data_IF_961060152531
#
_entry.id   IF_961060152531
#
_cell.length_a   1.000
_cell.length_b   1.000
_cell.length_c   1.000
_cell.angle_alpha   90.00
_cell.angle_beta   90.00
_cell.angle_gamma   90.00
#
_symmetry.space_group_name_H-M   'P 1'
#
loop_
_entity.id
_entity.type
_entity.pdbx_description
1 polymer ?
#
# COMPACT_ATOMS: atom_id res chain seq x y z
N UNK A 1 -12.94 -10.82 -4.06
CA UNK A 1 -11.50 -11.44 -4.21
C UNK A 1 -10.71 -10.87 -5.58
N UNK A 2 -9.43 -10.62 -5.75
CA UNK A 2 -8.77 -9.94 -6.77
C UNK A 2 -8.79 -10.82 -8.25
N UNK A 3 -9.31 -11.92 -8.20
CA UNK A 3 -9.71 -12.87 -8.89
C UNK A 3 -10.91 -12.19 -9.50
N UNK A 4 -11.97 -11.62 -9.07
CA UNK A 4 -13.40 -11.04 -9.21
C UNK A 4 -12.69 -9.41 -9.30
N UNK A 5 -11.67 -8.99 -9.62
CA UNK A 5 -11.56 -7.69 -9.90
C UNK A 5 -11.72 -7.32 -11.86
N UNK A 6 -11.73 -6.35 -12.04
CA UNK A 6 -11.63 -5.58 -13.26
C UNK A 6 -10.10 -5.78 -13.44
N UNK A 7 -9.55 -5.43 -12.63
CA UNK A 7 -8.20 -4.81 -12.40
C UNK A 7 -7.05 -6.15 -13.00
N UNK A 8 -7.42 -7.49 -12.35
CA UNK A 8 -7.13 -8.76 -12.75
C UNK A 8 -7.22 -8.55 -14.52
N UNK A 9 -8.04 -8.41 -15.15
CA UNK A 9 -8.58 -8.58 -16.42
C UNK A 9 -7.29 -7.43 -17.20
N UNK A 10 -7.21 -6.32 -16.18
CA UNK A 10 -6.19 -5.16 -17.49
C UNK A 10 -4.96 -5.97 -17.41
N UNK A 11 -4.61 -6.36 -16.22
CA UNK A 11 -3.10 -7.21 -16.45
C UNK A 11 -2.85 -8.24 -17.30
N UNK A 12 -4.08 -9.33 -17.05
CA UNK A 12 -4.18 -10.41 -18.02
C UNK A 12 -4.07 -10.01 -19.40
N UNK A 13 -4.82 -9.22 -19.73
CA UNK A 13 -5.03 -8.86 -21.05
C UNK A 13 -3.95 -7.19 -21.67
N UNK A 14 -2.67 -7.44 -20.85
CA UNK A 14 -2.20 -6.18 -21.49
C UNK A 14 -2.72 -5.49 -21.87
N UNK A 15 -3.75 -4.93 -21.22
CA UNK A 15 -3.88 -2.97 -21.45
C UNK A 15 -2.95 -2.15 -19.96
N UNK A 16 -2.14 -2.72 -19.46
CA UNK A 16 -1.20 -2.39 -18.62
C UNK A 16 -0.29 -2.62 -18.89
N UNK A 17 0.52 -1.36 -18.87
CA UNK A 17 2.33 -1.24 -19.36
C UNK A 17 3.41 -2.32 -19.05
N UNK A 18 4.34 -2.82 -19.69
CA UNK A 18 4.81 -4.08 -19.24
C UNK A 18 5.82 -4.11 -18.19
N UNK A 19 5.83 -2.87 -17.68
CA UNK A 19 6.72 -2.76 -16.46
C UNK A 19 5.82 -2.36 -14.68
N UNK A 20 4.65 -2.40 -15.00
CA UNK A 20 3.54 -1.77 -13.98
C UNK A 20 3.35 -3.14 -13.27
N UNK A 21 3.64 -3.59 -11.87
CA UNK A 21 3.41 -4.82 -11.06
C UNK A 21 2.50 -4.19 -9.79
N UNK A 22 1.73 -5.12 -9.49
CA UNK A 22 0.64 -5.17 -7.99
C UNK A 22 1.93 -5.58 -6.99
N UNK A 23 1.72 -5.10 -5.86
CA UNK A 23 2.33 -5.19 -4.74
C UNK A 23 1.09 -6.72 -4.15
N UNK A 24 1.23 -7.59 -4.15
CA UNK A 24 0.05 -8.40 -2.99
C UNK A 24 0.93 -9.13 -1.99
N UNK A 25 -0.25 -8.96 -0.73
CA UNK A 25 -0.10 -10.23 0.48
C UNK A 25 0.55 -11.32 -0.01
N UNK A 26 1.10 -12.27 1.11
CA UNK A 26 1.33 -13.64 1.14
C UNK A 26 0.24 -14.30 0.54
N UNK A 27 -0.96 -14.22 0.98
CA UNK A 27 -2.05 -15.02 0.54
C UNK A 27 -2.42 -14.58 -1.16
N UNK A 28 -1.44 -13.98 -1.45
CA UNK A 28 -1.93 -14.32 -3.22
C UNK A 28 -0.55 -15.03 -3.88
N UNK A 29 -1.11 -15.21 -5.76
CA UNK A 29 -0.27 -16.33 -5.81
C UNK A 29 0.77 -15.29 -6.23
N UNK A 30 2.07 -15.08 -6.28
CA UNK A 30 3.58 -14.86 -7.20
C UNK A 30 2.89 -14.61 -9.06
N UNK A 31 2.65 -13.54 -9.60
CA UNK A 31 2.43 -13.76 -11.24
C UNK A 31 3.41 -12.40 -11.86
N UNK A 32 3.56 -12.81 -13.23
CA UNK A 32 4.51 -11.71 -13.82
C UNK A 32 4.43 -10.34 -13.53
N UNK A 33 2.74 -10.15 -13.39
CA UNK A 33 2.71 -9.01 -12.49
C UNK A 33 2.11 -8.40 -11.09
N UNK A 34 2.34 -9.55 -10.35
CA UNK A 34 1.66 -9.67 -9.03
C UNK A 34 2.59 -9.86 -8.26
N UNK A 35 3.41 -8.87 -7.42
CA UNK A 35 4.46 -9.38 -6.68
C UNK A 35 4.11 -9.69 -5.15
N UNK A 36 5.04 -10.74 -4.96
CA UNK A 36 4.13 -11.22 -3.39
C UNK A 36 5.77 -11.58 -2.31
N UNK A 37 5.98 -11.31 -1.35
CA UNK A 37 6.66 -11.54 -0.29
C UNK A 37 7.05 -13.04 -0.43
N UNK A 38 8.26 -13.08 -0.05
CA UNK A 38 9.04 -14.82 0.43
C UNK A 38 8.42 -14.87 1.60
N UNK A 39 7.65 -16.09 1.50
CA UNK A 39 6.99 -16.56 2.85
C UNK A 39 8.48 -17.02 3.80
N UNK A 40 9.26 -17.76 3.14
CA UNK A 40 10.66 -18.09 4.03
C UNK A 40 11.94 -17.91 3.19
N UNK A 41 12.38 -16.24 3.73
CA UNK A 41 13.08 -15.72 2.78
C UNK A 41 14.97 -16.08 3.10
N UNK A 42 15.57 -16.79 2.18
CA UNK A 42 17.39 -17.28 2.80
C UNK A 42 17.63 -15.50 2.63
N UNK A 43 18.87 -15.79 3.25
CA UNK A 43 19.89 -14.70 3.90
C UNK A 43 20.53 -13.75 2.02
N UNK A 44 20.20 -12.94 2.03
CA UNK A 44 20.87 -12.23 0.74
C UNK A 44 19.61 -11.34 0.29
N UNK A 45 19.57 -12.08 -1.16
CA UNK A 45 18.66 -11.34 -2.44
C UNK A 45 17.28 -10.87 -1.67
N UNK A 46 16.63 -12.65 -1.36
CA UNK A 46 15.47 -12.44 -0.83
C UNK A 46 15.13 -11.82 0.06
N UNK A 47 15.73 -11.73 1.02
CA UNK A 47 15.60 -10.51 2.38
C UNK A 47 16.06 -8.83 1.56
N UNK A 48 16.59 -8.40 1.04
CA UNK A 48 16.56 -7.36 0.13
C UNK A 48 15.52 -6.92 -0.83
N UNK A 49 14.99 -7.80 -1.31
CA UNK A 49 13.37 -7.76 -1.95
C UNK A 49 12.46 -7.89 -0.93
N UNK A 50 11.98 -8.53 0.01
CA UNK A 50 11.33 -8.66 1.01
C UNK A 50 11.19 -7.42 1.69
N UNK A 51 12.29 -6.87 2.44
CA UNK A 51 12.31 -5.30 2.38
C UNK A 51 12.45 -4.05 1.67
N UNK A 52 12.36 -4.07 0.48
CA UNK A 52 11.99 -3.47 -0.37
C UNK A 52 10.18 -3.62 -0.68
N UNK A 53 9.77 -4.81 -0.59
CA UNK A 53 8.20 -4.56 -0.54
C UNK A 53 7.78 -4.70 0.29
N UNK A 54 8.12 -4.83 1.94
CA UNK A 54 7.32 -4.26 2.79
C UNK A 54 7.45 -2.71 2.82
N UNK A 55 8.60 -1.97 2.59
CA UNK A 55 8.36 -0.19 2.39
C UNK A 55 8.15 0.24 1.56
N UNK A 56 7.58 -0.32 0.26
CA UNK A 56 6.72 -0.16 -0.52
C UNK A 56 5.24 -0.05 -0.47
N UNK A 57 4.89 -1.13 0.71
CA UNK A 57 3.50 -1.28 1.05
C UNK A 57 3.16 -0.43 2.39
N UNK A 58 4.32 0.21 3.08
CA UNK A 58 4.38 0.69 4.20
C UNK A 58 3.29 2.05 3.85
N UNK A 59 3.86 2.70 2.77
CA UNK A 59 3.48 3.68 2.04
C UNK A 59 1.36 3.94 1.95
N UNK A 60 1.40 2.54 1.88
CA UNK A 60 -0.40 2.69 1.48
C UNK A 60 -0.91 2.86 2.73
N UNK A 61 -0.72 1.48 3.24
CA UNK A 61 -0.59 1.14 5.03
C UNK A 61 -1.09 1.85 5.88
N UNK A 62 0.10 2.99 6.01
CA UNK A 62 0.36 4.32 6.59
C UNK A 62 -0.95 5.08 6.15
N UNK A 63 -0.85 5.42 4.61
CA UNK A 63 -2.11 5.98 4.39
C UNK A 63 -3.42 5.47 4.83
N UNK A 64 -3.81 4.66 4.63
CA UNK A 64 -4.97 3.45 5.44
C UNK A 64 -5.06 4.20 6.66
N UNK A 65 -4.13 4.19 7.23
CA UNK A 65 -4.31 4.23 8.78
C UNK A 65 -4.54 5.65 9.02
N UNK A 66 -3.91 7.05 8.45
CA UNK A 66 -4.39 8.07 8.92
C UNK A 66 -5.92 8.22 7.96
N UNK A 67 -6.56 7.64 7.47
CA UNK A 67 -7.85 7.63 6.76
C UNK A 67 -9.05 7.21 7.88
N UNK A 68 -8.39 6.07 8.55
CA UNK A 68 -9.07 5.04 9.74
C UNK A 68 -8.84 5.98 11.13
N UNK A 69 -8.12 6.36 11.53
CA UNK A 69 -7.67 7.39 12.34
C UNK A 69 -8.56 8.59 12.08
N UNK A 70 -8.35 9.15 11.03
CA UNK A 70 -9.42 10.57 10.72
C UNK A 70 -10.67 10.56 10.72
N UNK A 71 -11.38 9.34 10.01
CA UNK A 71 -12.78 8.85 10.33
C UNK A 71 -13.13 7.26 11.02
N UNK A 72 -13.56 8.05 12.17
CA UNK A 72 -13.88 6.62 13.15
C UNK A 72 -15.13 5.71 12.80
N UNK A 73 -15.81 5.84 11.94
CA UNK A 73 -17.11 5.00 11.07
C UNK A 73 -15.79 4.23 10.44
N UNK A 74 -14.51 4.15 9.84
CA UNK A 74 -14.01 3.12 9.31
C UNK A 74 -13.29 2.38 10.24
N UNK A 75 -13.21 2.62 11.46
CA UNK A 75 -12.11 1.61 12.36
C UNK A 75 -13.04 0.85 13.11
N UNK A 76 -14.05 0.70 12.79
CA UNK A 76 -15.68 -0.47 13.14
C UNK A 76 -16.34 -1.23 12.41
N UNK A 77 -17.07 -2.09 12.88
CA UNK A 77 -18.10 -2.60 11.83
C UNK A 77 -19.07 -1.72 11.21
N UNK A 78 -19.53 -1.47 10.16
CA UNK A 78 -20.15 -0.51 9.17
C UNK A 78 -21.18 -1.26 9.35
N UNK A 79 -22.37 -1.43 10.06
CA UNK A 79 -23.65 -1.92 9.48
C UNK A 79 -24.46 -1.27 8.46
N UNK A 80 -23.67 -0.85 7.20
CA UNK A 80 -24.62 -0.86 5.70
C UNK A 80 -23.95 -1.90 4.60
N UNK A 81 -24.84 -1.85 3.86
CA UNK A 81 -25.18 -2.64 2.91
C UNK A 81 -23.72 -2.36 1.85
N UNK A 82 -22.94 -3.19 1.13
CA UNK A 82 -21.31 -2.74 0.73
C UNK A 82 -22.06 -1.43 -0.30
N UNK A 83 -22.65 -1.55 -1.31
CA UNK A 83 -23.05 -0.44 -2.40
C UNK A 83 -22.88 1.02 -1.07
N UNK A 84 -23.16 0.81 -0.26
CA UNK A 84 -23.05 1.99 0.71
C UNK A 84 -22.15 2.54 1.26
N UNK A 85 -21.13 1.27 1.74
CA UNK A 85 -19.83 1.17 2.68
C UNK A 85 -18.76 1.87 1.27
N UNK A 86 -18.80 1.07 0.08
CA UNK A 86 -18.34 1.66 -0.90
C UNK A 86 -17.74 2.96 -1.25
N UNK A 87 -19.50 4.64 -0.98
CA UNK A 87 -19.35 5.22 -1.18
C UNK A 87 -18.94 6.27 -0.34
N UNK A 88 -19.13 5.19 1.25
CA UNK A 88 -18.60 5.52 2.39
C UNK A 88 -17.18 6.12 2.63
N UNK A 89 -16.33 4.69 1.88
CA UNK A 89 -15.20 5.08 1.64
C UNK A 89 -14.80 5.93 0.82
N UNK A 90 -15.06 5.94 -0.42
CA UNK A 90 -14.73 6.99 -1.49
C UNK A 90 -15.13 8.54 -0.55
N UNK A 91 -15.99 8.89 0.07
CA UNK A 91 -16.46 10.00 0.38
C UNK A 91 -15.27 10.35 1.57
N UNK A 92 -14.79 9.34 2.24
CA UNK A 92 -13.89 9.70 3.26
C UNK A 92 -12.65 9.86 2.56
N UNK A 93 -12.19 9.01 1.40
CA UNK A 93 -10.81 9.43 0.95
C UNK A 93 -11.10 10.34 0.20
N UNK A 94 -12.00 11.23 -0.54
CA UNK A 94 -12.32 12.82 -1.03
C UNK A 94 -11.65 13.65 0.29
N UNK A 95 -12.65 13.83 1.29
CA UNK A 95 -12.53 14.48 2.32
C UNK A 95 -10.95 14.49 3.33
N UNK A 96 -10.49 13.24 3.05
CA UNK A 96 -9.30 12.97 3.72
C UNK A 96 -7.92 13.87 2.56
N UNK A 97 -8.26 13.73 1.25
CA UNK A 97 -7.45 14.87 0.07
C UNK A 97 -7.76 16.05 0.37
N UNK A 98 -8.81 16.51 0.92
CA UNK A 98 -8.88 17.86 1.28
C UNK A 98 -8.90 18.09 1.98
N UNK A 99 -8.67 17.57 3.38
CA UNK A 99 -7.74 18.06 4.71
C UNK A 99 -6.55 17.94 4.40
N UNK A 100 -5.79 17.39 3.89
CA UNK A 100 -4.07 16.59 3.37
C UNK A 100 -3.73 18.56 2.52
N UNK A 101 -4.28 19.16 1.38
CA UNK A 101 -4.89 20.20 0.81
C UNK A 101 -4.38 21.29 1.60
N UNK A 102 -5.47 21.34 2.35
CA UNK A 102 -5.80 22.26 3.35
C UNK A 102 -4.72 22.35 4.82
N UNK A 103 -4.34 21.49 4.44
CA UNK A 103 -3.54 21.30 5.89
C UNK A 103 -3.63 21.29 7.26
N UNK A 104 -5.24 20.88 7.17
CA UNK A 104 -5.59 20.65 8.54
C UNK A 104 -5.54 19.23 9.18
N UNK A 105 -5.07 19.42 10.75
CA UNK A 105 -4.46 18.71 11.16
C UNK A 105 -4.81 17.64 11.51
N UNK A 106 -3.65 16.26 11.94
CA UNK A 106 -4.95 15.17 12.09
C UNK A 106 -5.37 14.93 13.00
N UNK A 107 -6.12 14.17 13.63
CA UNK A 107 -6.92 14.02 14.97
C UNK A 107 -5.33 12.80 16.03
N UNK A 108 -4.76 13.67 17.18
CA UNK A 108 -4.22 13.13 17.78
C UNK A 108 -4.71 11.49 18.20
N UNK A 109 -3.45 10.93 18.65
CA UNK A 109 -3.98 9.44 18.95
C UNK A 109 -4.61 9.39 20.36
N UNK A 110 -5.85 8.91 21.12
CA UNK A 110 -6.23 8.20 21.19
C UNK A 110 -5.38 6.65 21.77
N UNK A 111 -4.09 6.44 22.72
CA UNK A 111 -3.66 5.40 22.18
C UNK A 111 -4.00 3.99 22.46
N UNK A 112 -5.02 3.62 21.48
CA UNK A 112 -4.93 2.37 20.76
C UNK A 112 -3.90 1.96 20.03
N UNK A 113 -3.04 0.81 20.32
CA UNK A 113 -1.90 0.02 19.85
C UNK A 113 -2.31 -0.61 18.49
N UNK A 114 -2.29 -0.77 17.20
CA UNK A 114 -2.95 -1.28 16.30
C UNK A 114 -1.52 -2.41 16.71
N UNK A 115 -1.92 -3.70 17.42
CA UNK A 115 -1.12 -4.83 17.28
C UNK A 115 -0.98 -5.30 16.56
N UNK A 116 -0.62 -4.92 15.22
CA UNK A 116 0.05 -5.79 13.93
C UNK A 116 1.43 -6.08 14.37
N UNK A 117 1.77 -6.81 15.88
CA UNK A 117 3.19 -6.80 15.78
C UNK A 117 4.09 -7.63 14.91
N UNK A 118 4.83 -7.25 13.67
CA UNK A 118 5.67 -7.45 12.95
C UNK A 118 7.06 -6.77 13.31
N UNK A 119 7.49 -6.78 14.76
CA UNK A 119 8.59 -6.11 15.29
C UNK A 119 9.86 -6.83 14.15
N UNK A 120 10.36 -6.03 13.49
CA UNK A 120 11.62 -6.02 12.84
C UNK A 120 12.11 -4.88 12.68
N UNK A 121 13.05 -3.72 14.08
CA UNK A 121 13.44 -2.60 14.21
C UNK A 121 14.07 -2.35 12.78
N UNK A 122 13.88 -1.71 12.14
CA UNK A 122 14.81 -1.06 10.89
C UNK A 122 14.33 -0.07 10.38
N UNK A 123 13.02 0.50 10.51
CA UNK A 123 12.09 1.34 10.28
C UNK A 123 12.29 2.65 10.02
N UNK A 124 13.10 3.33 10.85
CA UNK A 124 12.84 4.67 11.40
C UNK A 124 13.93 5.74 10.61
N UNK A 125 15.11 5.48 10.16
CA UNK A 125 15.78 6.09 9.31
C UNK A 125 15.96 6.12 8.00
N UNK A 126 14.80 5.20 7.45
CA UNK A 126 14.70 5.23 5.54
C UNK A 126 13.59 6.04 5.22
N UNK A 127 12.80 6.36 6.25
CA UNK A 127 11.47 7.70 5.33
C UNK A 127 12.20 8.70 4.85
N UNK A 128 13.22 9.43 5.73
CA UNK A 128 13.84 11.05 5.47
C UNK A 128 14.73 10.70 4.30
N UNK A 129 15.51 9.25 4.09
CA UNK A 129 16.25 8.87 2.89
C UNK A 129 15.31 8.44 1.74
N UNK A 130 14.28 8.27 1.89
CA UNK A 130 13.37 7.90 0.19
C UNK A 130 13.21 9.38 -0.31
N UNK A 131 13.08 10.23 0.63
CA UNK A 131 12.44 12.08 -0.23
C UNK A 131 13.64 12.56 -0.56
N UNK A 132 14.55 12.02 -0.46
CA UNK A 132 16.10 12.65 -0.79
C UNK A 132 16.36 11.80 -1.69
N UNK A 133 16.25 10.13 -2.05
CA UNK A 133 16.27 9.69 -3.14
C UNK A 133 15.37 9.82 -4.17
N UNK A 134 15.53 10.99 -4.70
CA UNK A 134 14.31 10.85 -5.93
C UNK A 134 14.76 9.72 -6.93
N UNK A 135 13.35 8.80 -6.67
CA UNK A 135 14.00 7.60 -7.77
C UNK A 135 13.10 8.17 -9.24
N UNK A 136 13.85 8.72 -9.80
CA UNK A 136 14.36 8.66 -11.07
C UNK A 136 14.62 7.25 -12.08
N UNK A 137 13.45 6.43 -12.05
CA UNK A 137 13.26 5.64 -13.05
C UNK A 137 14.01 5.94 -14.32
N UNK A 138 15.14 5.84 -14.64
CA UNK A 138 16.11 6.12 -15.83
C UNK A 138 15.42 4.72 -16.28
N UNK A 139 14.83 4.44 -17.74
CA UNK A 139 14.65 3.44 -18.55
C UNK A 139 15.71 2.86 -19.13
N UNK A 140 16.26 1.70 -18.98
CA UNK A 140 17.35 0.62 -19.44
C UNK A 140 17.49 1.45 -20.92
N UNK A 141 18.19 1.96 -21.54
CA UNK A 141 18.84 2.41 -22.54
C UNK A 141 18.86 0.71 -23.32
N UNK A 142 18.02 0.78 -24.61
CA UNK A 142 18.23 -0.55 -25.69
C UNK A 142 20.11 0.36 -26.02
N UNK A 143 20.58 -0.90 -26.64
CA UNK A 143 21.67 -0.95 -27.87
C UNK A 143 20.73 -0.24 -29.19
N UNK A 144 21.35 -0.26 -30.18
CA UNK A 144 21.23 0.56 -31.27
C UNK A 144 20.18 -0.28 -32.03
#
# INVERSE_FOLDING_TARGET
MLSESGIRQLFERRYVPANCHLLGDSGYPCKPWLLTPYLQPRQGPQLNYNRAHKTTRAVVERGIGQLKRRFHVLHGEVRLRPEKVSKLIIACAILHNICKVRQIAEPLEDGDEDEDGDNDEDGGMLTEQVLRMGMVFDPPGYPE
#
